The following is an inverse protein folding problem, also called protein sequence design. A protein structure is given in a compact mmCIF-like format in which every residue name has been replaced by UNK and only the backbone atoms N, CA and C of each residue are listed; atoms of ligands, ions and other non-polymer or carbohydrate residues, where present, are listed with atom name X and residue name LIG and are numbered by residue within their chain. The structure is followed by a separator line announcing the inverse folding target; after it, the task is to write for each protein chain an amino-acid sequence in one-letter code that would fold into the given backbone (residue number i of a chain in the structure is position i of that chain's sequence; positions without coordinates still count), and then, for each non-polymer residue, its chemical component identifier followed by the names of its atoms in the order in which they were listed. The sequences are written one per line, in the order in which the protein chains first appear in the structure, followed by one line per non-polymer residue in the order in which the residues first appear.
data_IF_239664010162
#
_entry.id   IF_239664010162
#
_cell.length_a   1.000
_cell.length_b   1.000
_cell.length_c   1.000
_cell.angle_alpha   90.00
_cell.angle_beta   90.00
_cell.angle_gamma   90.00
#
_symmetry.space_group_name_H-M   'P 1'
#
loop_
_entity.id
_entity.type
_entity.pdbx_description
1 polymer ?
#
# COMPACT_ATOMS: atom_id res chain seq x y z
N UNK A 1 -5.68 -15.80 18.70
CA UNK A 1 -5.24 -14.55 17.64
C UNK A 1 -5.13 -13.17 17.98
N UNK A 2 -4.52 -12.71 17.15
CA UNK A 2 -3.52 -11.31 17.46
C UNK A 2 -4.25 -10.46 16.15
N UNK A 3 -4.40 -8.86 16.28
CA UNK A 3 -4.93 -8.20 15.26
C UNK A 3 -4.33 -6.90 15.64
N UNK A 4 -3.39 -6.80 14.47
CA UNK A 4 -2.80 -5.21 15.15
C UNK A 4 -3.02 -4.14 13.90
N UNK A 5 -3.51 -3.49 14.19
CA UNK A 5 -4.44 -2.42 13.08
C UNK A 5 -3.69 -0.94 13.37
N UNK A 6 -3.50 -0.15 12.32
CA UNK A 6 -3.35 1.16 12.39
C UNK A 6 -3.41 2.36 11.09
N UNK A 7 -3.69 3.46 11.47
CA UNK A 7 -3.89 4.49 9.97
C UNK A 7 -1.98 4.31 9.91
N UNK A 8 -1.67 3.94 8.29
CA UNK A 8 -0.24 4.07 7.48
C UNK A 8 -0.27 5.50 6.97
N UNK A 9 -0.44 6.66 7.42
CA UNK A 9 -0.01 7.94 6.34
C UNK A 9 0.91 7.93 5.92
N UNK A 10 1.11 8.96 4.17
CA UNK A 10 2.15 8.28 3.60
C UNK A 10 2.81 7.70 3.37
N UNK A 11 2.05 5.99 3.75
CA UNK A 11 2.37 4.88 2.99
C UNK A 11 2.37 4.67 1.44
N UNK A 12 1.10 5.44 1.35
CA UNK A 12 0.31 5.60 -0.23
C UNK A 12 1.27 6.39 -1.19
N UNK A 13 2.10 7.52 -0.64
CA UNK A 13 2.82 7.92 -1.66
C UNK A 13 4.61 7.45 -1.70
N UNK A 14 4.99 6.10 -1.16
CA UNK A 14 5.64 5.35 -0.93
C UNK A 14 5.56 4.34 -2.26
N UNK A 15 4.79 3.74 -1.98
CA UNK A 15 4.01 2.33 -2.69
C UNK A 15 3.95 3.04 -4.10
N UNK A 16 3.04 4.66 -4.42
CA UNK A 16 3.23 5.36 -5.35
C UNK A 16 4.19 5.58 -6.27
N UNK A 17 5.94 5.84 -5.66
CA UNK A 17 6.72 6.07 -6.12
C UNK A 17 7.50 5.05 -6.41
N UNK A 18 7.30 4.06 -5.79
CA UNK A 18 7.80 2.14 -6.16
C UNK A 18 6.79 2.32 -7.54
N UNK A 19 5.86 2.11 -7.77
CA UNK A 19 5.13 2.04 -9.10
C UNK A 19 5.69 2.91 -9.94
N UNK A 20 5.92 4.40 -9.77
CA UNK A 20 5.55 4.92 -11.30
C UNK A 20 7.72 4.51 -11.14
N UNK A 21 8.20 3.98 -10.28
CA UNK A 21 9.98 4.00 -11.09
C UNK A 21 9.77 2.73 -11.73
N UNK A 22 8.83 1.91 -11.81
CA UNK A 22 8.33 0.34 -12.29
C UNK A 22 7.94 0.88 -13.48
N UNK A 23 7.07 2.12 -13.87
CA UNK A 23 6.65 2.46 -15.07
C UNK A 23 7.47 3.29 -15.85
N UNK A 24 8.41 4.11 -15.93
CA UNK A 24 8.87 4.97 -15.96
C UNK A 24 10.19 4.21 -16.88
N UNK A 25 10.20 3.19 -17.12
CA UNK A 25 10.78 1.46 -17.95
C UNK A 25 9.74 1.21 -18.30
N UNK A 26 8.43 1.55 -18.60
CA UNK A 26 7.69 0.60 -19.87
C UNK A 26 6.68 1.89 -20.29
N UNK A 27 7.20 2.66 -21.17
CA UNK A 27 6.13 3.69 -21.74
C UNK A 27 4.45 3.29 -21.79
N UNK A 28 3.76 4.15 -21.75
CA UNK A 28 2.39 4.42 -22.39
C UNK A 28 1.34 3.23 -21.58
N UNK A 29 0.88 3.12 -20.30
CA UNK A 29 -0.51 2.82 -20.17
C UNK A 29 -0.61 3.29 -18.44
N UNK A 30 -1.01 4.21 -18.28
CA UNK A 30 -1.62 4.53 -16.63
C UNK A 30 -2.58 6.00 -16.86
N UNK A 31 -3.98 5.98 -17.03
CA UNK A 31 -4.66 6.56 -16.46
C UNK A 31 -5.45 6.14 -15.55
N UNK A 32 -5.23 4.89 -15.08
CA UNK A 32 -6.26 4.09 -14.06
C UNK A 32 -5.53 3.79 -13.52
N UNK A 33 -4.39 4.40 -12.59
CA UNK A 33 -3.98 4.11 -11.06
C UNK A 33 -4.08 5.92 -10.33
N UNK A 34 -3.95 6.60 -10.85
CA UNK A 34 -4.45 7.99 -10.14
C UNK A 34 -5.44 7.52 -9.39
N UNK A 35 -7.22 7.24 -10.09
CA UNK A 35 -8.16 7.35 -9.38
C UNK A 35 -8.50 6.44 -8.07
N UNK A 36 -7.85 5.43 -7.56
CA UNK A 36 -7.92 5.04 -6.35
C UNK A 36 -7.52 4.63 -4.96
N UNK A 37 -6.72 5.42 -4.10
CA UNK A 37 -6.07 5.67 -3.29
C UNK A 37 -6.45 3.93 -2.25
N UNK A 38 -7.34 3.76 -2.22
CA UNK A 38 -8.10 2.23 -1.46
C UNK A 38 -7.27 1.19 -2.15
N UNK A 39 -6.94 0.89 -3.68
CA UNK A 39 -6.84 0.37 -4.44
C UNK A 39 -5.29 0.15 -4.49
N UNK A 40 -4.09 1.33 -4.23
CA UNK A 40 -3.08 0.86 -3.67
C UNK A 40 -2.72 0.37 -2.49
N UNK A 41 -3.08 0.52 -1.55
CA UNK A 41 -3.20 -0.12 -0.69
C UNK A 41 -3.36 -1.47 -0.38
N UNK A 42 -4.09 -2.20 -2.00
CA UNK A 42 -4.46 -3.64 -1.76
C UNK A 42 -2.87 -4.32 -2.56
N UNK A 43 -1.92 -3.75 -3.14
CA UNK A 43 -0.78 -3.92 -3.33
C UNK A 43 0.44 -3.65 -2.76
N UNK A 44 -0.14 -3.58 -1.41
CA UNK A 44 1.35 -3.35 -0.55
C UNK A 44 2.29 -4.64 -0.63
N UNK A 45 3.01 -4.59 -0.41
CA UNK A 45 4.55 -5.72 -0.51
C UNK A 45 4.62 -5.59 1.57
N UNK A 46 5.04 -6.39 1.95
CA UNK A 46 5.84 -6.43 3.12
C UNK A 46 7.38 -5.29 3.23
N UNK A 47 7.74 -5.33 2.31
CA UNK A 47 8.66 -4.71 2.12
C UNK A 47 8.65 -2.95 2.12
N UNK A 48 7.33 -2.61 1.79
CA UNK A 48 6.80 -1.12 1.98
C UNK A 48 6.55 -1.29 3.09
N UNK A 49 6.00 -1.76 4.18
CA UNK A 49 6.12 -1.47 5.96
C UNK A 49 7.63 -1.19 6.23
N UNK A 50 8.61 -1.88 5.74
CA UNK A 50 10.08 -1.81 5.99
C UNK A 50 10.20 -0.87 5.67
N UNK A 51 10.26 -0.24 4.52
CA UNK A 51 10.58 0.95 4.22
C UNK A 51 9.29 2.29 4.76
N UNK A 52 8.61 1.85 5.04
CA UNK A 52 7.70 2.88 6.18
C UNK A 52 8.31 3.33 7.98
N UNK A 53 9.16 2.21 7.82
CA UNK A 53 9.68 1.83 9.21
C UNK A 53 9.75 0.59 10.41
N UNK A 54 8.99 -0.31 9.64
CA UNK A 54 8.14 -1.76 10.94
C UNK A 54 9.53 -2.29 10.61
N UNK A 55 9.67 -2.98 11.52
CA UNK A 55 11.13 -3.58 11.83
C UNK A 55 10.44 -4.79 11.21
N UNK A 56 11.36 -5.80 10.18
CA UNK A 56 10.89 -7.31 9.37
C UNK A 56 10.68 -7.87 10.46
N UNK A 57 11.39 -8.24 11.55
CA UNK A 57 10.80 -9.39 12.94
C UNK A 57 9.29 -9.30 13.14
N UNK A 58 8.95 -7.93 13.25
CA UNK A 58 7.25 -7.64 14.16
C UNK A 58 6.95 -8.42 12.57
N UNK A 59 7.14 -7.73 11.10
CA UNK A 59 6.06 -8.55 10.01
C UNK A 59 6.24 -9.61 9.87
N UNK A 60 7.59 -10.31 9.86
CA UNK A 60 7.50 -11.73 10.36
C UNK A 60 6.66 -12.55 10.95
N UNK A 61 5.84 -11.58 11.91
CA UNK A 61 5.03 -12.33 13.14
C UNK A 61 3.70 -12.30 12.65
N UNK A 62 3.07 -11.11 11.39
CA UNK A 62 1.92 -11.16 10.80
C UNK A 62 1.65 -12.03 9.09
N UNK A 63 1.87 -13.02 8.85
CA UNK A 63 1.59 -13.25 7.86
C UNK A 63 0.50 -13.04 6.90
N UNK A 64 -0.62 -12.19 7.81
CA UNK A 64 -2.18 -12.01 6.65
C UNK A 64 -1.49 -10.33 6.80
N UNK A 65 -1.80 -9.45 5.64
CA UNK A 65 -1.84 -8.19 5.56
C UNK A 65 -3.39 -7.86 5.33
N UNK A 66 -4.23 -7.06 5.37
CA UNK A 66 -5.38 -6.22 5.35
C UNK A 66 -5.60 -4.97 5.44
N UNK A 67 -6.18 -4.54 3.88
CA UNK A 67 -6.33 -2.77 3.72
C UNK A 67 -7.70 -3.16 4.12
N UNK A 68 -7.89 -1.44 4.25
CA UNK A 68 -9.25 -1.54 4.63
C UNK A 68 -9.34 -0.28 3.46
N UNK A 69 -11.04 -0.08 3.15
CA UNK A 69 -11.19 0.82 1.24
C UNK A 69 -11.17 2.13 2.86
N UNK A 70 -11.22 3.40 1.86
CA UNK A 70 -11.86 4.64 2.29
C UNK A 70 -13.48 4.90 2.77
N UNK A 71 -13.76 5.64 3.22
CA UNK A 71 -15.72 5.42 3.42
C UNK A 71 -16.32 5.91 2.51
N UNK A 72 -17.31 5.60 1.69
CA UNK A 72 -17.41 6.72 0.45
C UNK A 72 -19.24 6.12 0.76
N UNK A 73 -19.75 7.64 0.62
CA UNK A 73 -20.88 7.88 1.03
C UNK A 73 -22.00 6.63 -0.55
N UNK A 74 -22.72 6.03 0.38
CA UNK A 74 -23.54 5.73 -0.68
C UNK A 74 -24.99 6.18 -0.51
N UNK A 75 -25.11 7.05 -1.70
CA UNK A 75 -26.75 7.70 -1.88
C UNK A 75 -26.86 6.86 -2.64
#
# INVERSE_FOLDING_TARGET
MFICGGAFNGLEDQIQKEFQYIIGFKSKETTEVEQNKGSLFKKEKSQDLIKYGIIPEFIGRFPVIAALEELVNKS
#
